data_IF_628974353856
#
_entry.id   IF_628974353856
#
_cell.length_a   1.000
_cell.length_b   1.000
_cell.length_c   1.000
_cell.angle_alpha   90.00
_cell.angle_beta   90.00
_cell.angle_gamma   90.00
#
_symmetry.space_group_name_H-M   'P 1'
#
loop_
_entity.id
_entity.type
_entity.pdbx_description
1 polymer ?
#
# COMPACT_ATOMS: atom_id res chain seq x y z
N UNK A 1 -69.84 -18.37 2.18
CA UNK A 1 -69.20 -17.19 2.71
C UNK A 1 -67.70 -17.72 2.40
N UNK A 2 -66.94 -16.91 0.92
CA UNK A 2 -65.75 -16.90 0.70
C UNK A 2 -64.97 -16.12 1.47
N UNK A 3 -63.89 -16.21 2.59
CA UNK A 3 -62.97 -16.29 3.23
C UNK A 3 -61.86 -15.21 2.16
N UNK A 4 -61.90 -14.09 2.62
CA UNK A 4 -60.93 -13.22 1.49
C UNK A 4 -59.43 -13.57 2.32
N UNK A 5 -58.57 -14.22 1.44
CA UNK A 5 -57.32 -14.27 1.93
C UNK A 5 -56.51 -13.23 1.32
N UNK A 6 -56.07 -12.74 2.69
CA UNK A 6 -54.75 -11.39 2.81
C UNK A 6 -53.42 -12.18 1.74
N UNK A 7 -53.48 -10.92 0.92
CA UNK A 7 -52.21 -11.62 0.06
C UNK A 7 -51.46 -10.79 -0.32
N UNK A 8 -50.75 -10.34 1.04
CA UNK A 8 -49.32 -9.94 1.52
C UNK A 8 -48.45 -9.81 0.66
N UNK A 9 -48.11 -9.17 -0.61
CA UNK A 9 -47.11 -9.19 -1.44
C UNK A 9 -45.58 -8.91 -1.00
N UNK A 10 -45.60 -9.02 0.50
CA UNK A 10 -43.90 -9.38 1.14
C UNK A 10 -43.77 -10.36 0.88
N UNK A 11 -44.36 -11.44 1.06
CA UNK A 11 -44.63 -13.15 1.26
C UNK A 11 -43.83 -13.52 0.57
N UNK A 12 -43.56 -12.78 -0.88
CA UNK A 12 -43.27 -13.03 -2.14
C UNK A 12 -41.42 -12.66 -2.65
N UNK A 13 -41.28 -12.02 -1.54
CA UNK A 13 -39.83 -11.38 -1.56
C UNK A 13 -39.00 -12.88 -0.78
N UNK A 14 -37.78 -13.29 -1.63
CA UNK A 14 -37.43 -14.97 -1.35
C UNK A 14 -36.54 -14.07 0.27
N UNK A 15 -36.65 -14.57 0.99
CA UNK A 15 -36.22 -14.42 2.86
C UNK A 15 -34.40 -14.41 2.30
N UNK A 16 -33.59 -13.83 3.48
CA UNK A 16 -32.10 -13.92 3.36
C UNK A 16 -31.59 -14.82 3.49
N UNK A 17 -33.01 -15.76 4.06
CA UNK A 17 -31.94 -17.44 4.15
C UNK A 17 -32.36 -18.09 2.48
N UNK A 18 -33.31 -17.85 2.41
CA UNK A 18 -33.13 -18.41 0.18
C UNK A 18 -32.46 -18.16 -0.14
N UNK A 19 -32.49 -16.40 -0.15
CA UNK A 19 -31.90 -16.20 -1.00
C UNK A 19 -29.85 -16.88 -1.03
N UNK A 20 -29.52 -17.09 0.15
CA UNK A 20 -27.95 -17.25 0.55
C UNK A 20 -28.37 -18.75 0.05
N UNK A 21 -29.63 -19.33 0.19
CA UNK A 21 -29.36 -21.00 0.05
C UNK A 21 -29.53 -21.24 -1.57
N UNK A 22 -30.27 -20.43 -2.50
CA UNK A 22 -30.39 -20.49 -3.85
C UNK A 22 -28.80 -19.59 -4.54
N UNK A 23 -28.17 -18.76 -3.51
CA UNK A 23 -26.85 -18.28 -4.12
C UNK A 23 -26.06 -19.45 -3.72
N UNK A 24 -25.48 -19.88 -2.16
CA UNK A 24 -24.90 -21.11 -2.77
C UNK A 24 -24.88 -22.47 -3.37
N UNK A 25 -26.01 -23.04 -3.73
CA UNK A 25 -26.40 -23.73 -4.47
C UNK A 25 -25.33 -23.43 -5.94
N UNK A 26 -25.77 -22.46 -6.39
CA UNK A 26 -24.75 -22.08 -7.97
C UNK A 26 -23.55 -21.80 -7.92
N UNK A 27 -23.11 -21.22 -6.58
CA UNK A 27 -21.55 -21.22 -6.34
C UNK A 27 -20.94 -21.52 -5.75
N UNK A 28 -21.10 -22.58 -5.49
CA UNK A 28 -20.69 -24.13 -4.19
C UNK A 28 -18.89 -23.59 -4.74
N UNK A 29 -18.66 -23.94 -6.05
CA UNK A 29 -17.22 -23.88 -6.21
C UNK A 29 -16.35 -22.52 -6.00
N UNK A 30 -17.09 -21.76 -5.99
CA UNK A 30 -16.27 -20.22 -6.05
C UNK A 30 -16.36 -19.96 -3.82
N UNK A 31 -17.22 -20.39 -3.32
CA UNK A 31 -17.10 -20.49 -2.24
C UNK A 31 -16.52 -21.28 -1.77
N UNK A 32 -16.05 -22.36 -2.32
CA UNK A 32 -14.98 -23.11 -1.78
C UNK A 32 -14.04 -22.87 -1.95
N UNK A 33 -13.70 -22.22 -3.06
CA UNK A 33 -12.12 -21.47 -3.45
C UNK A 33 -11.97 -19.89 -2.47
N UNK A 34 -13.25 -19.46 -2.01
CA UNK A 34 -13.21 -18.18 -1.29
C UNK A 34 -12.43 -19.08 0.40
N UNK A 35 -13.22 -20.03 0.79
CA UNK A 35 -12.62 -20.80 2.08
C UNK A 35 -11.48 -21.30 1.88
N UNK A 36 -11.17 -21.58 0.79
CA UNK A 36 -9.21 -22.21 0.20
C UNK A 36 -8.63 -20.59 0.87
N UNK A 37 -8.82 -20.05 -0.38
CA UNK A 37 -8.02 -18.57 0.44
C UNK A 37 -8.14 -17.82 1.88
N UNK A 38 -9.04 -18.41 2.51
CA UNK A 38 -9.56 -17.65 4.13
C UNK A 38 -8.34 -18.32 4.65
N UNK A 39 -8.16 -19.45 4.60
CA UNK A 39 -7.76 -20.67 5.12
C UNK A 39 -6.01 -20.11 5.30
N UNK A 40 -5.96 -20.21 3.82
CA UNK A 40 -4.15 -19.99 3.60
C UNK A 40 -3.96 -18.77 4.52
N UNK A 41 -4.48 -17.57 4.39
CA UNK A 41 -4.70 -16.53 5.01
C UNK A 41 -4.41 -16.21 6.27
N UNK A 42 -5.27 -17.05 6.75
CA UNK A 42 -5.23 -17.54 8.30
C UNK A 42 -4.50 -18.27 8.74
N UNK A 43 -3.78 -19.08 8.04
CA UNK A 43 -2.58 -20.00 8.88
C UNK A 43 -1.32 -19.16 8.59
N UNK A 44 -1.39 -18.18 7.40
CA UNK A 44 -0.16 -17.36 7.67
C UNK A 44 -0.35 -16.00 8.41
N UNK A 45 -0.92 -16.16 9.43
CA UNK A 45 -1.39 -15.10 10.05
C UNK A 45 -2.13 -13.42 9.28
N UNK A 46 -1.90 -13.68 8.00
CA UNK A 46 -2.43 -12.31 7.50
C UNK A 46 -3.38 -12.05 7.66
N UNK A 47 -4.69 -12.89 7.87
CA UNK A 47 -6.22 -12.69 8.25
C UNK A 47 -5.91 -11.66 9.91
N UNK A 48 -5.15 -11.84 10.52
CA UNK A 48 -5.35 -12.20 12.00
C UNK A 48 -4.44 -10.21 12.00
N UNK A 49 -3.55 -9.91 10.90
CA UNK A 49 -3.02 -8.77 10.74
C UNK A 49 -3.59 -7.65 10.61
N UNK A 50 -4.51 -7.98 9.03
CA UNK A 50 -5.26 -7.70 8.35
C UNK A 50 -6.63 -7.04 9.42
N UNK A 51 -7.27 -7.29 10.17
CA UNK A 51 -7.97 -7.81 11.25
C UNK A 51 -7.86 -6.55 12.05
N UNK A 52 -6.16 -6.95 12.66
CA UNK A 52 -5.69 -5.71 13.63
C UNK A 52 -5.71 -4.33 13.09
N UNK A 53 -5.37 -3.93 11.85
CA UNK A 53 -4.72 -3.04 11.24
C UNK A 53 -6.02 -2.19 10.53
N UNK A 54 -7.18 -2.68 10.17
CA UNK A 54 -8.83 -2.47 10.15
C UNK A 54 -9.28 -1.99 11.62
N UNK A 55 -8.78 -2.36 12.58
CA UNK A 55 -9.34 -2.37 14.14
C UNK A 55 -8.86 -1.51 14.84
N UNK A 56 -7.93 -1.52 14.19
CA UNK A 56 -6.82 0.16 14.75
C UNK A 56 -7.22 1.61 13.95
N UNK A 57 -7.50 1.35 12.80
CA UNK A 57 -7.23 2.82 11.88
C UNK A 57 -9.07 2.76 11.37
N UNK A 58 -9.49 3.92 11.90
CA UNK A 58 -10.83 4.34 11.63
C UNK A 58 -11.56 4.25 10.26
N UNK A 59 -11.94 3.28 9.88
CA UNK A 59 -12.92 3.10 8.43
C UNK A 59 -11.78 2.96 7.42
N UNK A 60 -11.88 1.77 7.14
CA UNK A 60 -12.12 1.59 5.46
C UNK A 60 -13.91 1.86 4.73
N UNK A 61 -13.49 3.24 4.34
CA UNK A 61 -14.25 4.33 3.76
C UNK A 61 -14.60 3.13 2.47
N UNK A 62 -15.89 3.33 2.57
CA UNK A 62 -16.22 2.34 0.96
C UNK A 62 -15.49 2.81 -0.10
N UNK A 63 -15.38 3.95 -0.47
CA UNK A 63 -14.32 4.20 -1.48
C UNK A 63 -13.17 3.95 -1.83
N UNK A 64 -12.52 2.71 -0.31
CA UNK A 64 -11.13 2.30 -0.61
C UNK A 64 -11.96 0.55 -1.15
N UNK A 65 -12.69 0.49 -0.85
CA UNK A 65 -12.98 -1.05 -1.90
C UNK A 65 -13.08 -1.03 -3.13
N UNK A 66 -13.94 0.54 -3.70
CA UNK A 66 -14.41 0.60 -5.42
C UNK A 66 -12.66 0.92 -6.11
N UNK A 67 -11.75 1.64 -5.70
CA UNK A 67 -10.57 1.05 -6.14
C UNK A 67 -10.19 -0.74 -6.58
N UNK A 68 -10.76 -1.12 -5.44
CA UNK A 68 -10.12 -2.95 -5.95
C UNK A 68 -11.16 -3.57 -6.89
N UNK A 69 -11.97 -2.93 -7.65
CA UNK A 69 -13.03 -3.29 -8.65
C UNK A 69 -13.11 -2.80 -9.56
N UNK A 70 -11.66 -2.19 -10.19
CA UNK A 70 -11.78 -2.09 -11.77
C UNK A 70 -10.70 -3.00 -12.18
N UNK A 71 -10.93 -3.73 -13.33
CA UNK A 71 -9.85 -4.52 -14.18
C UNK A 71 -8.32 -4.12 -13.84
N UNK A 72 -7.78 -3.13 -13.08
CA UNK A 72 -6.56 -2.22 -12.44
C UNK A 72 -6.00 -2.85 -11.63
N UNK A 73 -6.81 -3.69 -10.86
CA UNK A 73 -6.46 -3.87 -9.53
C UNK A 73 -5.87 -4.48 -9.20
N UNK A 74 -5.42 -6.03 -10.05
CA UNK A 74 -4.40 -6.94 -10.19
C UNK A 74 -3.31 -6.33 -10.49
N UNK A 75 -3.18 -5.00 -10.76
CA UNK A 75 -1.83 -4.57 -11.26
C UNK A 75 -1.65 -3.56 -9.88
N UNK A 76 -2.49 -3.06 -9.56
CA UNK A 76 -2.32 -1.96 -8.61
C UNK A 76 -2.07 -3.02 -7.10
N UNK A 77 -2.55 -4.20 -6.72
CA UNK A 77 -2.07 -5.14 -5.91
C UNK A 77 -0.97 -5.94 -5.82
N UNK A 78 -0.64 -6.04 -7.03
CA UNK A 78 1.11 -6.44 -7.56
C UNK A 78 1.91 -5.52 -7.09
N UNK A 79 1.90 -3.93 -7.90
CA UNK A 79 2.26 -2.59 -7.38
C UNK A 79 3.11 -3.05 -5.91
N UNK A 80 1.39 -2.78 -5.46
CA UNK A 80 1.44 -2.70 -3.61
C UNK A 80 2.52 -3.58 -3.18
N UNK A 81 2.28 -4.75 -3.88
CA UNK A 81 3.27 -6.11 -2.85
C UNK A 81 4.54 -5.64 -3.31
N UNK A 82 4.61 -4.87 -4.70
CA UNK A 82 6.57 -4.56 -4.94
C UNK A 82 7.03 -3.71 -4.12
N UNK A 83 5.67 -2.42 -3.50
CA UNK A 83 6.38 -1.67 -3.02
C UNK A 83 6.61 -2.25 -1.40
N UNK A 84 5.51 -3.26 -0.70
CA UNK A 84 5.90 -3.87 0.30
C UNK A 84 7.16 -4.27 0.63
N UNK A 85 7.48 -5.58 -0.35
CA UNK A 85 9.18 -5.89 -0.82
C UNK A 85 9.91 -5.20 -0.53
N UNK A 86 9.65 -3.73 -0.87
CA UNK A 86 10.73 -2.86 -1.54
C UNK A 86 11.11 -2.28 0.46
N UNK A 87 10.30 -1.79 0.64
CA UNK A 87 10.06 -1.30 2.03
C UNK A 87 11.04 -1.97 2.97
N UNK A 88 10.20 -3.47 2.74
CA UNK A 88 10.88 -4.74 3.77
C UNK A 88 12.18 -5.07 3.44
N UNK A 89 12.69 -4.66 2.41
CA UNK A 89 14.42 -5.21 1.98
C UNK A 89 15.39 -4.05 2.59
N UNK A 90 14.63 -2.66 3.48
CA UNK A 90 15.37 -1.33 3.90
C UNK A 90 15.34 -1.95 5.55
N UNK A 91 16.71 -1.84 5.81
CA UNK A 91 16.59 -1.90 7.71
C UNK A 91 16.16 -0.65 8.29
N UNK A 92 15.28 -1.30 9.44
CA UNK A 92 14.25 -0.08 9.50
C UNK A 92 15.21 0.78 10.53
N UNK A 93 16.29 1.01 11.22
CA UNK A 93 17.37 1.59 11.59
C UNK A 93 17.64 2.34 10.79
N UNK A 94 18.42 2.23 9.55
CA UNK A 94 18.34 3.20 8.07
C UNK A 94 17.36 4.17 7.86
N UNK A 95 15.82 3.29 8.08
CA UNK A 95 15.03 4.56 8.13
C UNK A 95 14.53 5.20 8.73
N UNK A 96 14.72 4.96 10.06
CA UNK A 96 14.64 5.69 11.17
C UNK A 96 15.67 6.82 11.22
N UNK A 97 17.02 6.61 10.95
CA UNK A 97 18.19 7.66 10.68
C UNK A 97 17.50 8.68 9.61
N UNK A 98 17.17 8.11 8.64
CA UNK A 98 16.60 8.95 7.59
C UNK A 98 15.65 9.84 7.64
N UNK A 99 14.39 9.20 8.17
CA UNK A 99 13.59 10.09 8.26
C UNK A 99 13.54 11.16 9.67
N UNK A 100 14.72 10.61 10.95
CA UNK A 100 14.79 11.52 11.93
C UNK A 100 14.86 12.62 11.24
N UNK A 101 16.81 12.68 10.90
CA UNK A 101 17.59 13.75 10.22
C UNK A 101 16.23 14.44 9.28
N UNK A 102 15.73 13.81 8.75
CA UNK A 102 15.04 14.79 7.51
C UNK A 102 13.89 15.62 7.93
N UNK A 103 13.03 14.81 9.07
CA UNK A 103 12.42 15.89 9.55
C UNK A 103 13.06 16.99 10.37
N UNK A 104 14.17 16.97 11.19
CA UNK A 104 14.82 18.09 11.63
C UNK A 104 15.28 18.74 10.48
N UNK A 105 15.91 18.64 9.65
CA UNK A 105 16.22 19.53 8.25
C UNK A 105 14.72 20.73 7.90
N UNK A 106 13.55 19.52 8.12
CA UNK A 106 12.82 20.24 7.56
C UNK A 106 12.38 21.43 8.34
N UNK A 107 12.23 20.76 9.72
CA UNK A 107 11.80 22.11 11.03
C UNK A 107 13.18 22.97 11.13
N UNK A 108 14.38 23.15 10.88
CA UNK A 108 14.80 24.04 10.69
C UNK A 108 14.97 25.38 9.43
N UNK A 109 14.63 24.48 8.07
CA UNK A 109 14.47 25.29 7.19
C UNK A 109 12.94 25.64 7.52
N UNK A 110 12.02 25.36 8.22
CA UNK A 110 10.42 26.17 8.09
C UNK A 110 10.97 26.87 9.12
N UNK A 111 11.60 27.25 10.19
CA UNK A 111 11.81 28.36 11.16
C UNK A 111 12.52 29.34 10.62
N UNK A 112 13.55 29.15 9.43
CA UNK A 112 14.10 29.95 8.74
C UNK A 112 13.51 30.98 7.81
N UNK A 113 12.43 30.24 7.42
CA UNK A 113 11.21 30.91 6.39
C UNK A 113 10.11 31.69 7.34
N UNK A 114 10.36 31.15 8.16
CA UNK A 114 8.92 32.16 9.62
C UNK A 114 9.97 33.17 9.44
N UNK A 115 11.27 33.15 10.17
CA UNK A 115 11.95 34.23 10.49
C UNK A 115 12.40 35.40 9.14
N UNK A 116 12.24 35.15 8.16
CA UNK A 116 12.50 35.33 7.01
C UNK A 116 13.81 36.22 6.84
N UNK A 117 14.80 35.56 7.34
CA UNK A 117 16.00 35.29 7.43
C UNK A 117 16.66 34.82 6.00
N UNK A 118 17.07 35.51 5.14
CA UNK A 118 17.67 35.21 3.89
C UNK A 118 19.38 34.61 4.27
N UNK A 119 19.95 33.47 3.23
CA UNK A 119 21.28 33.26 3.08
C UNK A 119 21.89 34.57 2.99
N UNK A 120 22.93 34.87 3.65
CA UNK A 120 23.79 35.65 3.58
C UNK A 120 25.01 35.26 2.53
N UNK A 121 25.45 36.29 1.71
CA UNK A 121 26.45 35.94 0.62
C UNK A 121 28.35 34.96 1.75
N UNK A 122 28.64 35.61 2.92
CA UNK A 122 29.55 34.96 3.77
C UNK A 122 28.31 33.15 3.86
N UNK A 123 27.50 33.61 4.69
CA UNK A 123 27.00 31.84 5.37
C UNK A 123 26.73 30.88 4.03
N UNK A 124 26.79 31.52 2.76
CA UNK A 124 27.12 30.20 1.69
C UNK A 124 28.81 30.23 1.40
N UNK A 125 29.51 31.09 1.29
CA UNK A 125 31.18 30.56 1.97
C UNK A 125 31.25 29.43 2.95
N UNK A 126 30.67 29.63 4.38
CA UNK A 126 30.93 28.97 5.14
C UNK A 126 30.51 27.70 4.89
N UNK A 127 29.37 27.31 4.08
CA UNK A 127 28.27 26.48 3.45
C UNK A 127 29.24 25.22 3.14
N UNK A 128 30.01 25.92 1.77
CA UNK A 128 30.98 24.97 1.33
C UNK A 128 32.01 24.36 1.66
N UNK A 129 32.39 25.18 3.08
CA UNK A 129 32.93 24.36 4.27
C UNK A 129 32.66 23.03 5.21
N UNK A 130 31.22 23.07 5.15
CA UNK A 130 30.37 22.65 5.60
C UNK A 130 30.46 21.39 5.88
N UNK A 131 31.18 20.43 6.81
CA UNK A 131 31.35 18.95 6.75
C UNK A 131 30.09 18.15 6.85
N UNK A 132 29.28 18.85 7.83
CA UNK A 132 27.84 18.23 7.53
C UNK A 132 26.82 18.18 6.35
N UNK A 133 27.29 19.12 5.50
CA UNK A 133 27.10 19.85 3.80
C UNK A 133 27.89 18.83 3.14
N UNK A 134 28.67 18.00 3.23
CA UNK A 134 29.63 17.29 2.88
C UNK A 134 29.10 16.04 3.47
N UNK A 135 28.96 15.73 3.86
CA UNK A 135 28.34 14.35 4.69
C UNK A 135 26.95 14.20 3.68
N UNK A 136 26.11 15.01 3.81
CA UNK A 136 24.82 14.65 2.95
C UNK A 136 25.06 14.75 1.38
N UNK A 137 25.60 15.39 1.01
CA UNK A 137 26.10 15.61 -0.08
C UNK A 137 26.26 14.32 -0.50
N UNK A 138 27.44 13.35 0.30
CA UNK A 138 28.29 12.50 -0.49
C UNK A 138 27.23 11.27 -0.21
N UNK A 139 26.66 11.12 0.79
CA UNK A 139 25.49 10.07 0.93
C UNK A 139 24.24 10.13 -0.52
N UNK A 140 23.65 11.34 -0.74
CA UNK A 140 23.08 11.40 -1.75
C UNK A 140 23.69 10.98 -3.44
N UNK A 141 25.17 11.30 -3.24
CA UNK A 141 25.78 10.94 -4.62
C UNK A 141 25.93 9.34 -4.48
N UNK A 142 25.76 9.27 -3.37
CA UNK A 142 26.15 6.98 -3.38
C UNK A 142 24.83 6.61 -3.47
N UNK A 143 23.86 7.14 -3.31
CA UNK A 143 22.58 7.08 -3.21
C UNK A 143 22.17 6.67 -4.87
N UNK A 144 22.42 7.72 -5.50
CA UNK A 144 22.55 8.09 -7.31
C UNK A 144 23.28 6.93 -7.72
N UNK A 145 24.58 6.53 -7.51
CA UNK A 145 25.73 5.64 -7.81
C UNK A 145 24.97 4.36 -7.98
N UNK A 146 24.66 3.87 -6.39
CA UNK A 146 23.68 2.80 -6.68
C UNK A 146 22.43 2.44 -7.38
N UNK A 147 22.15 3.32 -7.15
CA UNK A 147 20.99 3.40 -8.43
C UNK A 147 21.16 3.06 -9.48
N UNK A 148 21.81 3.96 -10.09
CA UNK A 148 22.36 3.73 -11.51
C UNK A 148 23.15 2.62 -11.75
N UNK A 149 24.01 1.89 -10.59
CA UNK A 149 24.39 0.74 -10.92
C UNK A 149 23.67 -0.85 -11.31
N UNK A 150 22.34 -0.16 -10.35
CA UNK A 150 21.28 -1.53 -10.08
C UNK A 150 20.32 -1.34 -11.44
N UNK A 151 20.27 -0.11 -11.90
CA UNK A 151 19.49 0.19 -13.85
C UNK A 151 20.35 -0.46 -14.37
N UNK A 152 21.48 -0.17 -14.54
CA UNK A 152 22.62 -1.06 -15.48
C UNK A 152 23.01 -2.05 -15.06
N UNK A 153 22.71 -3.51 -13.80
CA UNK A 153 22.51 -4.71 -14.02
C UNK A 153 21.11 -5.26 -14.08
N UNK A 154 20.37 -4.55 -14.23
CA UNK A 154 19.01 -4.65 -14.58
C UNK A 154 18.32 -4.96 -16.33
N UNK A 155 19.35 -3.97 -16.55
CA UNK A 155 19.62 -4.01 -18.31
C UNK A 155 20.11 -4.89 -18.58
N UNK A 156 21.15 -5.06 -18.29
CA UNK A 156 22.38 -6.23 -18.42
C UNK A 156 21.86 -7.55 -18.11
N UNK A 157 21.15 -7.91 -17.56
CA UNK A 157 20.09 -8.83 -17.24
C UNK A 157 18.87 -9.37 -17.67
N UNK A 158 18.32 -8.03 -18.95
CA UNK A 158 17.27 -8.51 -20.04
C UNK A 158 16.01 -8.77 -19.80
N UNK A 159 14.90 -8.21 -19.40
CA UNK A 159 13.63 -8.36 -19.78
C UNK A 159 12.98 -9.90 -18.92
N UNK A 160 12.18 -9.54 -17.92
CA UNK A 160 11.11 -10.73 -17.60
C UNK A 160 11.11 -11.64 -18.77
N UNK A 161 10.58 -13.08 -18.80
CA UNK A 161 10.15 -14.11 -19.45
C UNK A 161 9.01 -13.77 -20.45
N UNK A 162 8.84 -13.82 -21.52
CA UNK A 162 7.58 -13.97 -22.34
C UNK A 162 6.65 -14.16 -21.23
N UNK A 163 5.49 -13.53 -20.80
CA UNK A 163 4.42 -13.81 -20.38
C UNK A 163 3.87 -15.26 -21.11
N UNK A 164 3.44 -16.03 -21.02
CA UNK A 164 2.76 -16.85 -21.37
C UNK A 164 1.41 -16.69 -22.04
N UNK A 165 1.22 -16.24 -22.84
CA UNK A 165 -0.33 -16.05 -23.53
C UNK A 165 -1.31 -17.59 -23.60
N UNK A 166 -1.68 -17.45 -22.38
CA UNK A 166 -3.05 -18.51 -21.78
C UNK A 166 -4.38 -18.37 -21.84
#
# INVERSE_FOLDING_TARGET
MAKAIDFDARSLRPTLQEQVAAGTAQSADALLEALALLRELHQHKVLHTLLRAVQGGEGLSVQALEVLNEPGSVRALRNLLELVKLLGSIEPEAISTVSGALADGVRAGAERVRQREPIGLGELLSLSRDPDLGLALGALVDVLRGFGRGLREREAHGNPPPVPHT
#
